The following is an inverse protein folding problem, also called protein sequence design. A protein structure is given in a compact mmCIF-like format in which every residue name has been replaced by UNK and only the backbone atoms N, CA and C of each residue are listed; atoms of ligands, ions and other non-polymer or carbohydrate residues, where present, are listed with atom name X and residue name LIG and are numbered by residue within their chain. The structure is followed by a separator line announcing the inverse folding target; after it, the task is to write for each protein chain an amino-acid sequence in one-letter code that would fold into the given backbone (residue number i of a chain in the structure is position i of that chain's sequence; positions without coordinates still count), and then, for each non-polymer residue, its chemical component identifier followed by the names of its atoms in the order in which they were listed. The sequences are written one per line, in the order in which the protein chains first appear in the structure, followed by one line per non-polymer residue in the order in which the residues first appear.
data_IF_915185098644
#
_entry.id   IF_915185098644
#
_cell.length_a   1.000
_cell.length_b   1.000
_cell.length_c   1.000
_cell.angle_alpha   90.00
_cell.angle_beta   90.00
_cell.angle_gamma   90.00
#
_symmetry.space_group_name_H-M   'P 1'
#
loop_
_entity.id
_entity.type
_entity.pdbx_description
1 polymer ?
#
# COMPACT_ATOMS: atom_id res chain seq x y z
N UNK A 1 22.57 6.02 -6.79
CA UNK A 1 21.90 6.14 -5.68
C UNK A 1 21.58 7.54 -5.13
N UNK A 2 20.31 7.94 -5.61
CA UNK A 2 19.67 9.38 -5.50
C UNK A 2 18.56 8.67 -4.01
N UNK A 3 18.94 9.83 -2.75
CA UNK A 3 18.17 9.47 -1.50
C UNK A 3 17.07 10.61 -1.90
N UNK A 4 15.72 9.52 -2.23
CA UNK A 4 13.97 10.23 -1.61
C UNK A 4 13.93 9.63 -0.72
N UNK A 5 14.65 9.79 0.24
CA UNK A 5 13.85 9.56 1.58
C UNK A 5 12.43 10.18 1.66
N UNK A 6 11.62 9.32 1.30
CA UNK A 6 9.90 9.33 1.61
C UNK A 6 9.45 10.04 2.70
N UNK A 7 10.61 9.72 3.90
CA UNK A 7 10.06 9.64 5.12
C UNK A 7 10.55 11.45 5.92
N UNK A 8 11.06 12.04 4.93
CA UNK A 8 11.60 13.16 5.03
C UNK A 8 10.12 14.42 5.00
N UNK A 9 9.42 14.12 4.08
CA UNK A 9 8.02 14.63 3.54
C UNK A 9 7.31 14.92 5.37
N UNK A 10 7.20 16.15 5.75
CA UNK A 10 6.64 16.50 6.87
C UNK A 10 4.91 15.75 6.65
N UNK A 11 4.08 15.97 5.50
CA UNK A 11 2.66 15.89 5.33
C UNK A 11 2.66 14.46 5.25
N UNK A 12 4.10 13.41 4.70
CA UNK A 12 4.10 11.99 4.22
C UNK A 12 3.93 11.44 5.69
N UNK A 13 4.47 11.83 6.78
CA UNK A 13 4.59 10.89 7.88
C UNK A 13 3.07 11.27 8.98
N UNK A 14 3.04 12.43 8.62
CA UNK A 14 1.29 12.86 9.28
C UNK A 14 -0.04 12.18 8.56
N UNK A 15 0.16 11.98 7.51
CA UNK A 15 -0.95 11.40 6.65
C UNK A 15 -0.93 9.65 7.27
N UNK A 16 0.81 9.12 7.64
CA UNK A 16 0.41 8.03 8.08
C UNK A 16 0.06 7.48 9.30
N UNK A 17 0.50 8.92 10.25
CA UNK A 17 -0.03 8.79 11.89
C UNK A 17 -1.10 8.62 11.96
N UNK A 18 -1.90 9.56 10.95
CA UNK A 18 -3.22 10.08 10.87
C UNK A 18 -4.29 8.78 10.57
N UNK A 19 -3.97 7.96 9.62
CA UNK A 19 -4.49 7.02 9.54
C UNK A 19 -4.31 5.74 10.34
N UNK A 20 -3.15 5.49 10.30
CA UNK A 20 -2.74 4.13 11.50
C UNK A 20 -3.59 4.32 13.02
N UNK A 21 -3.28 5.53 13.52
CA UNK A 21 -4.16 5.98 14.26
C UNK A 21 -5.94 5.70 14.55
N UNK A 22 -6.21 5.61 13.65
CA UNK A 22 -8.00 5.45 13.17
C UNK A 22 -7.96 4.02 12.45
N UNK A 23 -7.20 3.53 12.26
CA UNK A 23 -6.99 2.10 12.31
C UNK A 23 -7.03 1.05 13.77
N UNK A 24 -5.77 2.08 14.34
CA UNK A 24 -5.75 1.42 15.75
C UNK A 24 -6.99 2.06 17.10
N UNK A 25 -7.75 2.84 16.88
CA UNK A 25 -8.65 3.01 17.44
C UNK A 25 -9.18 2.16 18.27
N UNK A 26 -9.36 0.78 17.62
CA UNK A 26 -10.09 -0.08 18.61
C UNK A 26 -8.75 -1.20 19.36
N UNK A 27 -7.65 -0.65 19.57
CA UNK A 27 -6.37 -0.85 20.06
C UNK A 27 -5.76 -2.43 19.67
N UNK A 28 -6.65 -3.06 18.65
CA UNK A 28 -5.87 -4.44 18.24
C UNK A 28 -6.24 -3.47 16.38
N UNK A 29 -5.34 -4.19 15.67
CA UNK A 29 -5.11 -4.67 14.04
C UNK A 29 -5.92 -5.96 13.70
N UNK A 30 -6.68 -5.89 12.74
CA UNK A 30 -7.18 -7.26 11.90
C UNK A 30 -6.92 -7.35 10.70
N UNK A 31 -7.68 -8.41 10.20
CA UNK A 31 -7.29 -8.19 8.70
C UNK A 31 -7.98 -7.50 7.52
N UNK A 32 -9.16 -7.07 8.24
CA UNK A 32 -10.27 -6.05 8.07
C UNK A 32 -9.22 -4.89 7.47
N UNK A 33 -7.80 -4.74 8.36
CA UNK A 33 -7.51 -3.27 8.04
C UNK A 33 -6.54 -3.36 7.13
N UNK A 34 -5.93 -4.67 6.61
CA UNK A 34 -4.99 -4.57 5.60
C UNK A 34 -5.66 -3.85 3.88
N UNK A 35 -6.65 -3.62 3.65
CA UNK A 35 -6.85 -2.99 2.42
C UNK A 35 -6.81 -1.60 2.53
N UNK A 36 -7.43 -1.01 4.14
CA UNK A 36 -7.36 0.76 4.31
C UNK A 36 -5.43 1.48 4.58
N UNK A 37 -4.56 -0.07 4.84
CA UNK A 37 -3.17 0.38 4.80
C UNK A 37 -2.93 0.23 3.55
N UNK A 38 -3.49 -0.55 2.42
CA UNK A 38 -2.79 -1.07 1.39
C UNK A 38 -3.84 0.64 0.05
N UNK A 39 -4.65 0.72 0.79
CA UNK A 39 -4.92 2.38 -0.18
C UNK A 39 -4.50 4.05 0.49
N UNK A 40 -3.68 3.48 1.52
CA UNK A 40 -2.84 4.46 2.43
C UNK A 40 -1.30 4.20 1.24
N UNK A 41 -1.03 3.05 1.56
CA UNK A 41 0.60 3.23 0.68
C UNK A 41 -0.13 3.23 -0.53
N UNK A 42 -0.58 3.09 -1.35
CA UNK A 42 -1.23 3.14 -3.26
C UNK A 42 -1.48 4.89 -2.92
N UNK A 43 -2.08 5.66 -1.98
CA UNK A 43 -2.31 7.22 -2.15
C UNK A 43 -0.98 7.74 -2.48
N UNK A 44 -0.17 7.12 -0.94
CA UNK A 44 1.39 7.88 -0.77
C UNK A 44 2.25 7.89 -1.88
N UNK A 45 2.11 6.22 -2.63
CA UNK A 45 3.15 6.15 -4.05
C UNK A 45 2.50 7.29 -5.03
N UNK A 46 0.99 7.43 -4.97
CA UNK A 46 0.59 8.45 -6.52
C UNK A 46 0.81 9.28 -6.07
N UNK A 47 0.71 10.46 -5.06
CA UNK A 47 1.07 11.62 -4.55
C UNK A 47 2.59 11.92 -4.45
N UNK A 48 3.53 11.11 -4.65
CA UNK A 48 4.86 11.15 -5.07
C UNK A 48 5.18 11.92 -6.02
N UNK A 49 5.73 12.94 -6.32
CA UNK A 49 6.41 13.31 -7.14
C UNK A 49 6.99 12.89 -8.15
N UNK A 50 7.25 11.31 -8.38
CA UNK A 50 7.69 10.52 -9.37
C UNK A 50 6.83 10.21 -10.54
N UNK A 51 6.92 10.93 -11.44
CA UNK A 51 6.18 10.94 -12.85
C UNK A 51 6.27 9.38 -13.57
N UNK A 52 7.01 8.47 -13.11
CA UNK A 52 6.76 7.14 -13.87
C UNK A 52 7.38 6.32 -12.94
N UNK A 53 6.92 4.82 -12.68
CA UNK A 53 7.04 4.29 -11.65
C UNK A 53 6.88 2.91 -12.81
N UNK A 54 8.05 2.06 -12.38
CA UNK A 54 7.89 0.53 -13.25
C UNK A 54 6.84 -0.12 -12.60
N UNK A 55 6.43 -1.62 -13.08
CA UNK A 55 5.47 -2.47 -11.95
C UNK A 55 6.66 -2.50 -11.03
N UNK A 56 7.22 -3.37 -11.36
CA UNK A 56 8.62 -3.61 -9.96
C UNK A 56 9.10 -2.89 -9.13
N UNK A 57 8.75 -1.73 -9.50
CA UNK A 57 9.00 -0.50 -9.00
C UNK A 57 8.34 -0.29 -7.95
N UNK A 58 6.63 -0.18 -8.01
CA UNK A 58 5.41 0.06 -7.97
C UNK A 58 5.65 -0.91 -6.64
N UNK A 59 5.78 -2.44 -6.78
CA UNK A 59 5.49 -3.59 -6.05
C UNK A 59 6.62 -3.46 -5.05
N UNK A 60 7.71 -2.83 -5.29
CA UNK A 60 8.95 -2.93 -4.55
C UNK A 60 8.31 -1.46 -2.97
N UNK A 61 8.06 -0.80 -3.97
CA UNK A 61 7.84 0.40 -3.03
C UNK A 61 6.46 0.21 -2.05
N UNK A 62 5.42 -0.49 -2.65
CA UNK A 62 4.42 -0.86 -1.86
C UNK A 62 4.78 -2.05 -0.81
N UNK A 63 5.80 -3.06 -1.03
CA UNK A 63 6.38 -3.94 0.49
C UNK A 63 7.17 -3.25 1.30
N UNK A 64 7.89 -2.14 0.51
CA UNK A 64 9.05 -1.62 1.92
C UNK A 64 8.13 -0.55 2.44
N UNK A 65 6.75 0.11 1.98
CA UNK A 65 5.88 0.78 3.03
C UNK A 65 5.30 0.35 3.67
N UNK A 66 4.69 -0.80 3.08
CA UNK A 66 4.19 -1.77 3.78
C UNK A 66 5.14 -2.21 5.56
N UNK A 67 5.97 -2.65 4.88
CA UNK A 67 7.29 -3.20 6.03
C UNK A 67 7.59 -1.93 6.81
N UNK A 68 7.59 -0.94 6.74
CA UNK A 68 7.76 0.27 7.58
C UNK A 68 6.53 0.23 8.23
N UNK A 69 5.23 0.66 7.97
CA UNK A 69 4.50 0.56 9.02
C UNK A 69 4.01 -0.56 9.50
N UNK A 70 3.99 -1.79 9.08
CA UNK A 70 3.78 -2.98 10.27
C UNK A 70 4.61 -3.00 11.40
N UNK A 71 6.08 -2.28 10.85
CA UNK A 71 7.15 -2.52 11.88
C UNK A 71 7.45 -1.43 12.98
N UNK A 72 7.07 -0.41 12.04
CA UNK A 72 7.62 1.26 12.75
C UNK A 72 6.00 1.47 13.80
N UNK A 73 4.80 1.06 13.85
CA UNK A 73 3.69 0.93 14.62
C UNK A 73 3.47 -0.51 15.36
N UNK A 74 4.37 -1.46 15.38
CA UNK A 74 4.45 -2.84 15.89
C UNK A 74 3.23 -2.94 15.65
N UNK A 75 2.62 -3.37 14.67
CA UNK A 75 1.12 -3.58 13.63
C UNK A 75 1.18 -5.63 13.25
N UNK A 76 2.11 -6.08 13.44
CA UNK A 76 2.15 -7.42 13.23
C UNK A 76 1.50 -7.98 14.32
N UNK A 77 0.77 -9.04 13.57
CA UNK A 77 -0.02 -9.71 14.47
C UNK A 77 0.92 -10.80 15.22
N UNK A 78 0.79 -11.29 16.93
CA UNK A 78 1.33 -11.80 17.55
C UNK A 78 1.27 -13.29 17.36
N UNK A 79 0.36 -13.48 16.75
CA UNK A 79 0.09 -15.06 16.28
C UNK A 79 -0.09 -15.88 15.20
N UNK A 80 0.25 -16.95 14.80
CA UNK A 80 0.64 -17.61 13.79
C UNK A 80 -0.42 -17.76 12.49
N UNK A 81 -1.44 -17.57 12.54
CA UNK A 81 -3.01 -18.35 12.12
C UNK A 81 -3.01 -17.25 11.76
N UNK A 82 -3.15 -15.48 11.94
CA UNK A 82 -3.35 -14.42 12.16
C UNK A 82 -2.34 -14.09 10.72
N UNK A 83 -0.91 -14.29 11.21
CA UNK A 83 0.54 -14.09 10.69
C UNK A 83 -0.03 -14.49 9.19
N UNK A 84 -0.38 -15.57 8.73
CA UNK A 84 -0.72 -16.03 7.79
C UNK A 84 -1.83 -15.54 6.65
N UNK A 85 -3.21 -15.20 7.47
CA UNK A 85 -4.25 -14.75 6.73
C UNK A 85 -3.72 -13.47 6.44
N UNK A 86 -3.16 -12.31 7.40
CA UNK A 86 -2.65 -11.56 6.83
C UNK A 86 -2.04 -10.78 6.03
N UNK A 87 -0.57 -12.04 5.99
CA UNK A 87 0.27 -11.92 4.47
C UNK A 87 -0.35 -12.87 3.30
N UNK A 88 -1.59 -13.62 3.63
CA UNK A 88 -2.24 -13.45 1.90
C UNK A 88 -3.00 -12.48 1.56
N UNK A 89 -3.53 -11.87 2.57
CA UNK A 89 -4.13 -10.59 2.06
C UNK A 89 -3.68 -9.45 1.77
N UNK A 90 -3.01 -9.21 2.25
CA UNK A 90 -1.61 -8.24 1.52
C UNK A 90 -1.05 -9.11 0.02
N UNK A 91 -0.60 -9.97 -0.08
CA UNK A 91 -0.40 -10.20 -1.09
C UNK A 91 -1.55 -10.31 -2.33
N UNK A 92 -2.77 -10.48 -1.27
CA UNK A 92 -3.70 -10.42 -2.82
C UNK A 92 -3.92 -8.75 -2.94
N UNK A 93 -4.14 -7.87 -2.28
CA UNK A 93 -3.80 -6.40 -2.53
C UNK A 93 -2.70 -5.97 -3.19
N UNK A 94 -1.70 -6.45 -3.33
CA UNK A 94 -0.58 -6.31 -3.99
C UNK A 94 -1.11 -6.95 -5.52
N UNK A 95 -1.39 -8.15 -5.77
CA UNK A 95 -1.57 -8.67 -7.05
C UNK A 95 -2.98 -7.47 -7.73
N UNK A 96 -3.79 -7.30 -6.51
CA UNK A 96 -4.91 -6.50 -7.28
C UNK A 96 -4.24 -5.00 -8.27
N UNK A 97 -3.74 -4.44 -6.92
CA UNK A 97 -2.87 -2.87 -7.57
C UNK A 97 -2.37 -3.00 -8.92
N UNK A 98 -1.13 -4.04 -8.98
CA UNK A 98 -0.43 -4.85 -10.48
C UNK A 98 -1.67 -4.86 -11.84
N UNK A 99 -2.63 -5.78 -11.11
CA UNK A 99 -3.44 -5.95 -12.42
C UNK A 99 -4.38 -4.83 -12.51
N UNK A 100 -4.51 -3.71 -11.55
CA UNK A 100 -5.42 -2.83 -12.64
C UNK A 100 -5.09 -2.27 -13.36
N UNK A 101 -4.02 -1.87 -14.23
CA UNK A 101 -3.11 -1.14 -14.96
C UNK A 101 -3.72 -2.06 -16.33
N UNK A 102 -3.02 -3.42 -16.24
CA UNK A 102 -3.79 -4.43 -17.10
C UNK A 102 -5.05 -4.80 -17.40
N UNK A 103 -5.99 -4.41 -16.65
CA UNK A 103 -7.48 -4.57 -17.02
C UNK A 103 -7.59 -3.45 -17.60
N UNK A 104 -7.30 -1.62 -17.11
CA UNK A 104 -7.25 -0.72 -17.39
C UNK A 104 -7.07 -0.54 -19.43
N UNK A 105 -5.59 -1.21 -19.91
CA UNK A 105 -5.36 -1.50 -21.01
C UNK A 105 -6.20 -2.37 -21.55
N UNK A 106 -6.79 -3.29 -21.26
CA UNK A 106 -7.83 -4.07 -22.00
C UNK A 106 -8.99 -3.49 -22.01
N UNK A 107 -9.30 -3.22 -21.13
CA UNK A 107 -11.12 -2.58 -21.33
C UNK A 107 -10.83 -1.53 -22.64
N UNK A 108 -9.47 -0.44 -22.10
CA UNK A 108 -9.54 0.76 -23.52
C UNK A 108 -9.07 -0.20 -25.22
N UNK A 109 -8.61 -1.20 -25.26
CA UNK A 109 -8.63 -2.35 -26.78
C UNK A 109 -10.19 -2.81 -26.24
N UNK A 110 -11.02 -3.20 -25.86
CA UNK A 110 -12.25 -4.17 -25.88
C UNK A 110 -13.29 -2.72 -26.27
N UNK A 111 -12.97 -1.71 -25.54
CA UNK A 111 -13.73 -0.20 -25.69
C UNK A 111 -13.38 0.71 -26.05
N UNK A 112 -12.79 0.99 -27.79
CA UNK A 112 -12.52 1.96 -28.18
C UNK A 112 -13.02 3.45 -27.87
N UNK A 113 -14.32 3.76 -27.05
CA UNK A 113 -15.30 5.03 -27.25
C UNK A 113 -14.60 5.44 -25.42
N UNK A 114 -14.48 4.68 -25.04
CA UNK A 114 -13.58 4.65 -23.12
C UNK A 114 -12.72 5.33 -22.92
N UNK A 115 -11.28 5.80 -24.27
CA UNK A 115 -10.62 5.98 -24.30
C UNK A 115 -10.17 8.23 -24.18
#
# INVERSE_FOLDING_TARGET
MSDNDLTKNVNFLQKIDTTVKTIMKDGKIDQFDIPEIMLLITDLITTSEQNKITMEQLENSINALYQYIMTHYNLFPEDSAQKESFERLFNMCVKLIIFQPKVTQSCKKIFPCLS
#
